data_IF_618728909688
#
_entry.id   IF_618728909688
#
_cell.length_a   1.000
_cell.length_b   1.000
_cell.length_c   1.000
_cell.angle_alpha   90.00
_cell.angle_beta   90.00
_cell.angle_gamma   90.00
#
_symmetry.space_group_name_H-M   'P 1'
#
loop_
_entity.id
_entity.type
_entity.pdbx_description
1 polymer ?
#
# COMPACT_ATOMS: atom_id res chain seq x y z
N UNK A 1 17.60 2.46 23.46
CA UNK A 1 16.57 1.76 23.70
C UNK A 1 15.85 1.30 21.92
N UNK A 2 15.25 0.25 21.68
CA UNK A 2 14.13 0.08 21.10
C UNK A 2 13.65 1.10 20.44
N UNK A 3 13.98 1.98 19.27
CA UNK A 3 12.70 2.84 19.26
C UNK A 3 10.93 2.34 19.31
N UNK A 4 10.07 3.01 19.66
CA UNK A 4 8.76 2.59 19.42
C UNK A 4 8.27 3.21 18.04
N UNK A 5 8.11 2.60 17.39
CA UNK A 5 8.06 1.96 16.00
C UNK A 5 6.50 2.07 15.63
N UNK A 6 5.69 1.30 16.49
CA UNK A 6 4.38 1.15 16.11
C UNK A 6 3.27 2.62 16.28
N UNK A 7 3.97 3.77 17.36
CA UNK A 7 2.78 4.60 16.87
C UNK A 7 3.24 5.82 16.27
N UNK A 8 2.04 6.54 15.85
CA UNK A 8 2.30 8.59 14.93
C UNK A 8 2.75 8.74 16.48
N UNK A 9 3.39 10.14 16.13
CA UNK A 9 3.51 11.26 17.45
C UNK A 9 2.24 11.86 17.58
N UNK A 10 1.80 11.62 18.84
CA UNK A 10 0.82 12.25 19.36
C UNK A 10 0.85 13.81 18.58
N UNK A 11 -0.71 13.67 18.14
CA UNK A 11 -1.09 15.29 17.87
C UNK A 11 -0.55 15.39 16.05
N UNK A 12 -0.08 14.21 15.55
CA UNK A 12 0.21 14.81 14.34
C UNK A 12 -0.63 13.59 13.13
N UNK A 13 -1.41 13.51 13.77
CA UNK A 13 -2.97 13.08 12.95
C UNK A 13 -3.21 13.85 11.81
N UNK A 14 -3.78 14.63 12.31
CA UNK A 14 -4.52 15.71 11.27
C UNK A 14 -3.44 15.68 9.77
N UNK A 15 -2.23 15.96 10.56
CA UNK A 15 -0.59 16.09 9.51
C UNK A 15 -0.75 15.36 8.43
N UNK A 16 -0.87 14.07 9.17
CA UNK A 16 -0.61 12.37 8.65
C UNK A 16 -1.99 12.57 7.41
N UNK A 17 -3.14 12.97 7.92
CA UNK A 17 -4.48 12.47 7.28
C UNK A 17 -4.12 13.42 6.26
N UNK A 18 -3.75 15.24 5.98
CA UNK A 18 -3.80 16.10 4.92
C UNK A 18 -2.82 15.42 4.14
N UNK A 19 -1.39 14.93 4.37
CA UNK A 19 -0.41 14.19 3.75
C UNK A 19 -1.37 13.23 3.29
N UNK A 20 -1.54 12.49 3.22
CA UNK A 20 -2.01 11.06 2.90
C UNK A 20 -3.49 11.65 1.76
N UNK A 21 -3.75 12.37 2.04
CA UNK A 21 -4.96 13.49 0.94
C UNK A 21 -4.09 13.66 0.17
N UNK A 22 -2.89 14.39 0.22
CA UNK A 22 -2.02 14.99 -1.07
C UNK A 22 -1.76 13.96 -1.52
N UNK A 23 -0.90 12.60 -0.83
CA UNK A 23 -0.63 11.22 -1.72
C UNK A 23 -1.55 10.82 -2.78
N UNK A 24 -2.82 11.14 -2.45
CA UNK A 24 -4.14 10.45 -3.06
C UNK A 24 -3.92 11.22 -4.59
N UNK A 25 -4.15 13.07 -4.36
CA UNK A 25 -4.38 13.70 -5.69
C UNK A 25 -2.73 13.28 -6.52
N UNK A 26 -1.65 13.00 -5.58
CA UNK A 26 -0.22 13.37 -7.17
C UNK A 26 -0.82 12.15 -7.40
N UNK A 27 -1.32 10.18 -6.88
CA UNK A 27 -1.41 9.46 -7.58
C UNK A 27 -2.37 9.62 -8.52
N UNK A 28 -3.85 10.17 -8.30
CA UNK A 28 -4.87 10.53 -9.39
C UNK A 28 -4.33 11.13 -10.48
N UNK A 29 -3.14 12.34 -10.11
CA UNK A 29 -2.80 13.08 -11.26
C UNK A 29 -2.31 12.88 -12.26
N UNK A 30 -1.00 11.17 -11.57
CA UNK A 30 -0.51 10.53 -12.72
C UNK A 30 -1.08 9.32 -13.11
N UNK A 31 -2.54 9.06 -12.54
CA UNK A 31 -3.10 7.77 -13.15
C UNK A 31 -2.69 7.28 -14.88
N UNK A 32 -3.30 8.43 -15.60
CA UNK A 32 -3.24 8.59 -17.00
C UNK A 32 -1.93 8.31 -17.45
N UNK A 33 -0.92 8.58 -17.00
CA UNK A 33 0.23 8.26 -17.40
C UNK A 33 1.14 6.73 -17.87
N UNK A 34 0.39 6.02 -16.61
CA UNK A 34 0.08 4.40 -17.32
C UNK A 34 1.63 4.25 -16.77
N UNK A 35 2.90 4.96 -15.77
CA UNK A 35 3.69 4.59 -15.73
C UNK A 35 4.14 3.47 -15.22
N UNK A 36 5.13 2.06 -15.02
CA UNK A 36 4.73 1.19 -14.91
C UNK A 36 5.16 1.18 -12.60
N UNK A 37 4.74 1.09 -12.14
CA UNK A 37 4.78 0.20 -10.50
C UNK A 37 6.13 -0.20 -10.13
N UNK A 38 6.86 1.00 -9.45
CA UNK A 38 7.87 0.29 -8.61
C UNK A 38 7.84 0.11 -7.33
N UNK A 39 8.64 -0.27 -6.73
CA UNK A 39 8.86 -0.26 -5.25
C UNK A 39 8.78 1.27 -4.43
N UNK A 40 10.24 2.17 -5.54
CA UNK A 40 10.36 3.41 -5.12
C UNK A 40 9.08 4.38 -5.39
N UNK A 41 8.14 4.21 -5.98
CA UNK A 41 6.72 4.97 -6.08
C UNK A 41 5.86 4.81 -4.20
N UNK A 42 6.17 3.83 -3.60
CA UNK A 42 5.69 3.33 -2.35
C UNK A 42 6.78 4.09 -1.13
N UNK A 43 7.86 4.30 -1.28
CA UNK A 43 9.16 4.55 -0.39
C UNK A 43 8.41 6.07 -0.43
N UNK A 44 8.09 7.08 -1.28
CA UNK A 44 8.18 8.48 -2.05
C UNK A 44 6.72 8.48 -1.40
N UNK A 45 6.14 7.98 -1.54
CA UNK A 45 4.53 7.81 -0.87
C UNK A 45 4.72 7.71 0.77
N UNK A 46 5.77 6.79 0.99
CA UNK A 46 6.12 6.72 2.75
C UNK A 46 6.47 8.26 2.98
N UNK A 47 8.00 8.50 2.18
CA UNK A 47 8.15 10.34 2.65
C UNK A 47 6.88 11.03 2.81
N UNK A 48 6.29 11.12 2.16
CA UNK A 48 4.85 12.37 1.79
C UNK A 48 4.34 12.12 2.67
N UNK A 49 3.58 10.66 3.10
CA UNK A 49 2.58 10.45 4.50
C UNK A 49 3.55 10.94 5.69
N UNK A 50 4.56 11.09 6.15
CA UNK A 50 5.30 11.56 7.31
C UNK A 50 6.04 13.03 6.98
N UNK A 51 5.75 13.70 5.87
CA UNK A 51 6.10 14.96 5.81
C UNK A 51 5.70 15.85 6.99
N UNK A 52 6.69 16.73 7.26
CA UNK A 52 6.78 17.40 8.35
C UNK A 52 5.70 16.98 9.89
N UNK A 53 6.63 15.55 10.02
CA UNK A 53 6.07 14.67 10.87
C UNK A 53 7.29 14.13 11.62
N UNK A 54 7.10 14.66 13.31
CA UNK A 54 8.53 14.24 13.93
C UNK A 54 9.04 12.98 13.62
N UNK A 55 10.05 12.16 13.53
CA UNK A 55 10.61 11.06 13.04
C UNK A 55 11.61 10.45 14.33
N UNK A 56 11.26 9.37 14.69
CA UNK A 56 12.63 8.84 15.45
C UNK A 56 13.66 8.97 15.06
N UNK A 57 13.96 8.93 13.96
CA UNK A 57 15.27 9.24 13.06
C UNK A 57 15.51 9.89 11.77
N UNK A 58 15.77 10.80 11.19
CA UNK A 58 16.06 11.26 10.53
C UNK A 58 15.85 10.85 8.98
N UNK A 59 16.77 9.45 8.69
CA UNK A 59 16.10 8.84 7.76
C UNK A 59 14.83 8.11 7.83
N UNK A 60 13.91 8.27 8.59
CA UNK A 60 12.82 7.23 8.80
C UNK A 60 11.97 7.17 7.52
N UNK A 61 12.00 8.29 7.20
CA UNK A 61 10.58 7.65 5.96
C UNK A 61 11.63 7.82 4.83
N UNK A 62 10.72 7.17 4.02
CA UNK A 62 10.97 6.44 2.73
C UNK A 62 11.94 5.33 3.06
N UNK A 63 12.40 4.78 3.73
CA UNK A 63 13.84 3.83 4.24
C UNK A 63 12.99 2.56 4.32
N UNK A 64 13.64 1.29 3.55
CA UNK A 64 13.07 -0.12 3.56
C UNK A 64 14.22 -0.47 5.13
N UNK A 65 13.31 -1.26 5.85
CA UNK A 65 14.09 -2.16 6.87
C UNK A 65 15.31 -2.90 6.24
N UNK A 66 16.28 -2.98 7.29
CA UNK A 66 17.72 -3.99 6.47
C UNK A 66 18.06 -3.86 5.14
N UNK A 67 17.79 -2.09 4.37
CA UNK A 67 18.27 -2.30 3.07
C UNK A 67 19.86 -1.22 3.13
N UNK A 68 20.12 -0.66 4.12
CA UNK A 68 21.08 0.10 4.43
C UNK A 68 21.90 -0.39 5.20
N UNK A 69 22.92 -1.17 5.50
CA UNK A 69 23.38 -1.19 6.97
C UNK A 69 24.44 0.31 7.72
N UNK A 70 24.59 1.18 6.81
CA UNK A 70 24.92 2.84 7.65
C UNK A 70 23.35 3.08 8.49
N UNK A 71 22.26 2.49 8.31
CA UNK A 71 21.07 2.52 9.25
C UNK A 71 20.55 1.87 10.21
N UNK A 72 21.54 2.36 11.36
CA UNK A 72 21.44 0.97 12.33
C UNK A 72 20.05 0.77 13.07
N UNK A 73 19.60 2.00 13.15
CA UNK A 73 18.09 2.20 13.82
C UNK A 73 17.22 1.31 12.90
N UNK A 74 17.40 0.91 11.95
CA UNK A 74 16.26 0.11 10.79
C UNK A 74 17.28 -0.77 10.42
N UNK A 75 18.38 -1.69 11.19
CA UNK A 75 18.50 -2.64 10.69
C UNK A 75 18.80 -3.93 11.22
N UNK A 76 18.64 -5.10 10.75
CA UNK A 76 18.50 -6.31 11.93
C UNK A 76 17.25 -6.44 12.72
N UNK A 77 16.07 -5.94 12.21
CA UNK A 77 14.75 -6.32 13.17
C UNK A 77 13.74 -6.52 12.55
N UNK A 78 12.65 -7.36 12.80
CA UNK A 78 11.38 -8.18 12.83
C UNK A 78 10.20 -7.48 13.15
N UNK A 79 9.04 -7.35 11.78
CA UNK A 79 7.58 -6.64 12.30
C UNK A 79 6.98 -7.68 12.27
N UNK A 80 5.60 -7.38 12.40
CA UNK A 80 4.32 -8.68 12.73
C UNK A 80 3.63 -7.54 12.78
N UNK A 81 1.81 -8.57 12.48
CA UNK A 81 0.97 -8.02 12.38
C UNK A 81 0.07 -8.97 12.78
N UNK A 82 -0.28 -8.41 14.23
CA UNK A 82 -0.87 -9.96 15.07
C UNK A 82 0.03 -11.00 15.01
N UNK A 83 -0.69 -12.11 14.74
CA UNK A 83 0.19 -13.10 15.22
C UNK A 83 1.48 -13.64 13.91
N UNK A 84 0.95 -13.06 13.02
CA UNK A 84 2.02 -13.05 11.81
C UNK A 84 3.35 -12.35 11.58
N UNK A 85 4.30 -12.84 11.24
CA UNK A 85 5.66 -12.30 10.85
C UNK A 85 5.54 -11.65 8.97
N UNK A 86 5.98 -10.88 9.31
CA UNK A 86 6.49 -9.71 7.90
C UNK A 86 7.60 -10.91 7.53
N UNK A 87 7.88 -10.51 6.06
CA UNK A 87 9.13 -11.40 5.45
C UNK A 87 10.43 -11.20 6.45
N UNK A 88 11.18 -12.29 6.44
CA UNK A 88 12.22 -11.94 7.44
C UNK A 88 13.25 -10.54 6.57
N UNK A 89 13.40 -9.75 7.71
CA UNK A 89 14.06 -8.71 7.29
C UNK A 89 15.53 -8.75 6.17
N UNK A 90 16.67 -9.65 6.85
CA UNK A 90 17.28 -10.28 5.75
C UNK A 90 16.80 -10.52 4.13
N UNK A 91 15.40 -10.24 3.75
CA UNK A 91 14.88 -10.70 2.51
C UNK A 91 13.95 -9.53 1.73
N UNK A 92 13.85 -8.64 2.74
CA UNK A 92 13.05 -7.53 2.63
C UNK A 92 13.50 -7.16 0.75
N UNK A 93 14.98 -6.71 0.83
CA UNK A 93 14.98 -6.30 -0.38
C UNK A 93 14.91 -6.96 -1.53
N UNK A 94 14.86 -8.06 -1.41
CA UNK A 94 14.76 -9.29 -2.17
C UNK A 94 12.97 -9.44 -2.89
N UNK A 95 12.58 -9.94 -1.56
CA UNK A 95 10.86 -9.49 -1.66
C UNK A 95 10.16 -7.94 -2.44
N UNK A 96 10.96 -7.08 -2.25
CA UNK A 96 10.32 -5.70 -2.72
C UNK A 96 11.20 -5.75 -4.24
N UNK A 97 12.02 -6.61 -5.00
CA UNK A 97 12.25 -6.56 -6.41
C UNK A 97 11.23 -7.48 -7.16
N UNK A 98 10.87 -8.38 -6.00
CA UNK A 98 10.26 -9.87 -6.74
C UNK A 98 8.49 -9.13 -6.59
N UNK A 99 8.11 -8.20 -5.36
CA UNK A 99 6.83 -7.82 -5.72
C UNK A 99 6.73 -6.60 -7.14
N UNK A 100 7.86 -5.64 -7.45
CA UNK A 100 8.20 -5.28 -8.21
C UNK A 100 7.76 -5.92 -9.36
N UNK A 101 8.14 -6.77 -9.86
CA UNK A 101 8.32 -7.62 -10.95
C UNK A 101 6.93 -8.10 -11.02
N UNK A 102 6.02 -8.66 -10.19
CA UNK A 102 4.99 -9.32 -10.59
C UNK A 102 4.09 -8.00 -10.75
N UNK A 103 4.18 -6.96 -10.02
CA UNK A 103 3.53 -5.70 -10.37
C UNK A 103 3.11 -5.37 -11.68
N UNK A 104 4.50 -5.23 -12.16
CA UNK A 104 4.32 -4.77 -13.56
C UNK A 104 3.88 -5.95 -14.65
N UNK A 105 4.06 -6.97 -14.39
CA UNK A 105 3.85 -7.89 -15.23
C UNK A 105 1.94 -8.38 -15.46
N UNK A 106 1.63 -7.68 -13.79
CA UNK A 106 0.05 -8.01 -13.71
C UNK A 106 -0.34 -6.67 -14.43
N UNK A 107 0.13 -5.68 -14.56
CA UNK A 107 -0.57 -4.08 -14.56
C UNK A 107 -0.20 -4.32 -16.32
N UNK A 108 0.91 -5.17 -16.51
CA UNK A 108 1.05 -4.68 -18.44
C UNK A 108 -0.34 -5.75 -18.71
N UNK A 109 -0.67 -7.18 -17.98
CA UNK A 109 -1.90 -7.53 -18.73
C UNK A 109 -3.27 -7.09 -18.55
N UNK A 110 -3.20 -6.24 -17.37
CA UNK A 110 -4.41 -5.46 -17.50
C UNK A 110 -4.67 -4.37 -18.68
N UNK A 111 -3.74 -3.61 -18.33
CA UNK A 111 -3.11 -2.42 -19.54
C UNK A 111 -3.65 -2.62 -21.13
N UNK A 112 -3.47 -4.44 -21.22
CA UNK A 112 -3.68 -4.55 -22.94
C UNK A 112 -4.84 -4.45 -23.22
N UNK A 113 -5.64 -4.98 -21.79
CA UNK A 113 -7.28 -4.45 -22.13
C UNK A 113 -8.22 -3.68 -21.55
N UNK A 114 -7.69 -2.31 -20.64
CA UNK A 114 -8.33 -1.16 -20.55
C UNK A 114 -7.33 -0.13 -20.70
N UNK A 115 -7.96 0.54 -21.93
CA UNK A 115 -7.40 1.65 -22.17
C UNK A 115 -6.64 2.72 -21.09
N UNK A 116 -5.30 3.71 -21.42
CA UNK A 116 -5.82 5.14 -20.53
C UNK A 116 -7.19 6.10 -20.75
N UNK A 117 -7.50 6.31 -19.40
CA UNK A 117 -8.54 6.97 -19.11
C UNK A 117 -9.62 6.42 -19.56
N UNK A 118 -9.87 5.13 -19.65
CA UNK A 118 -10.79 3.66 -19.39
C UNK A 118 -11.32 3.88 -18.54
N UNK A 119 -12.28 3.18 -17.77
CA UNK A 119 -12.75 2.32 -16.92
C UNK A 119 -13.21 0.95 -17.62
N UNK A 120 -13.10 -0.13 -16.68
CA UNK A 120 -13.54 -1.57 -16.64
C UNK A 120 -15.06 -1.31 -17.16
N UNK A 121 -15.19 -2.11 -18.64
CA UNK A 121 -15.81 -2.24 -19.11
C UNK A 121 -17.36 -3.66 -18.98
N UNK A 122 -16.26 -4.68 -18.16
CA UNK A 122 -16.74 -5.84 -18.04
C UNK A 122 -16.88 -6.09 -16.80
N UNK A 123 -17.17 -7.08 -16.05
CA UNK A 123 -17.81 -7.29 -14.93
C UNK A 123 -15.95 -8.29 -14.49
N UNK A 124 -15.38 -9.29 -15.67
CA UNK A 124 -14.13 -9.51 -15.57
C UNK A 124 -13.25 -8.55 -15.59
N UNK A 125 -13.26 -7.50 -16.35
CA UNK A 125 -12.58 -6.83 -16.16
C UNK A 125 -12.43 -5.94 -15.16
N UNK A 126 -13.41 -5.54 -14.21
CA UNK A 126 -13.87 -4.72 -13.31
C UNK A 126 -13.20 -6.13 -11.68
N UNK A 127 -13.28 -7.25 -12.01
CA UNK A 127 -12.35 -8.76 -11.27
C UNK A 127 -11.36 -8.14 -11.24
N UNK A 128 -10.65 -7.74 -12.47
CA UNK A 128 -8.81 -8.06 -12.90
C UNK A 128 -8.59 -6.97 -11.86
N UNK A 129 -9.29 -5.75 -11.92
CA UNK A 129 -8.45 -4.47 -11.24
C UNK A 129 -8.84 -4.20 -10.22
N UNK A 130 -9.94 -5.02 -9.42
CA UNK A 130 -9.65 -6.02 -8.10
C UNK A 130 -8.80 -6.49 -7.62
N UNK A 131 -8.68 -7.21 -8.60
CA UNK A 131 -7.48 -8.30 -7.80
C UNK A 131 -6.27 -7.87 -8.00
N UNK A 132 -5.81 -6.66 -8.58
CA UNK A 132 -4.57 -6.00 -8.93
C UNK A 132 -4.68 -5.32 -7.28
N UNK A 133 -5.60 -4.52 -7.07
CA UNK A 133 -5.91 -3.73 -5.76
C UNK A 133 -5.48 -4.71 -4.37
N UNK A 134 -6.10 -5.64 -4.56
CA UNK A 134 -5.81 -6.83 -3.22
C UNK A 134 -4.67 -7.13 -3.65
N UNK A 135 -4.08 -7.92 -4.92
CA UNK A 135 -2.47 -8.46 -4.40
C UNK A 135 -1.35 -7.23 -4.17
N UNK A 136 -1.52 -5.78 -4.84
CA UNK A 136 -0.67 -5.13 -3.96
C UNK A 136 -1.17 -4.19 -3.17
N UNK A 137 -1.86 -4.30 -2.23
CA UNK A 137 -2.41 -4.10 -1.11
C UNK A 137 -2.05 -5.58 -0.23
N UNK A 138 -1.79 -6.57 -0.62
CA UNK A 138 -2.07 -7.53 0.43
C UNK A 138 -0.60 -8.14 0.28
N UNK A 139 0.20 -8.06 -0.67
CA UNK A 139 1.59 -8.03 -0.51
C UNK A 139 2.56 -7.06 -0.07
N UNK A 140 2.06 -5.92 0.06
CA UNK A 140 2.63 -4.85 0.83
C UNK A 140 2.65 -4.95 2.06
N UNK A 141 1.54 -5.56 2.39
CA UNK A 141 0.91 -5.98 3.85
C UNK A 141 1.87 -7.43 4.28
N UNK A 142 2.07 -7.96 3.30
CA UNK A 142 2.67 -9.69 3.78
C UNK A 142 3.82 -9.45 3.86
N UNK A 143 5.16 -8.32 3.18
CA UNK A 143 6.32 -8.38 2.91
C UNK A 143 6.38 -7.08 4.20
N UNK A 144 5.79 -6.48 4.45
CA UNK A 144 5.83 -4.91 5.69
C UNK A 144 7.85 -4.60 6.13
N UNK A 145 7.69 -3.81 4.83
CA UNK A 145 8.62 -3.36 4.53
C UNK A 145 9.32 -2.25 5.41
N UNK A 146 8.43 -1.47 6.15
CA UNK A 146 8.63 -0.07 6.90
C UNK A 146 8.50 -0.75 8.72
N UNK A 147 9.40 -0.04 9.41
CA UNK A 147 9.18 -0.07 10.36
C UNK A 147 7.71 0.91 11.30
N UNK A 148 6.82 1.49 10.58
CA UNK A 148 5.65 1.30 10.69
C UNK A 148 4.82 2.76 9.23
N UNK A 149 3.85 2.77 9.24
CA UNK A 149 3.37 3.11 8.22
C UNK A 149 2.99 2.54 6.89
N UNK A 150 3.12 0.81 7.13
CA UNK A 150 3.17 -0.43 6.00
C UNK A 150 1.24 -0.31 5.44
N UNK A 151 0.17 -0.27 6.47
CA UNK A 151 -0.70 -0.56 6.50
C UNK A 151 -1.41 1.00 5.58
N UNK A 152 -0.72 2.19 5.91
CA UNK A 152 -1.33 3.48 4.63
C UNK A 152 -0.91 3.08 3.65
N UNK A 153 0.39 2.86 3.22
CA UNK A 153 1.32 2.66 2.30
C UNK A 153 0.60 1.09 1.22
N UNK A 154 0.24 -0.06 1.76
CA UNK A 154 -0.40 -0.56 1.06
C UNK A 154 -2.06 -0.04 1.08
N UNK A 155 -2.64 0.56 1.54
CA UNK A 155 -3.92 1.09 1.20
C UNK A 155 -3.59 2.27 -0.32
N UNK A 156 -2.62 3.05 0.11
CA UNK A 156 -2.16 3.22 -1.59
C UNK A 156 -1.79 2.74 -2.18
N UNK A 157 -0.84 1.11 -2.18
CA UNK A 157 -0.86 0.75 -3.36
C UNK A 157 -2.36 0.45 -3.73
N UNK A 158 -3.38 -0.15 -3.47
CA UNK A 158 -4.75 -0.42 -3.88
C UNK A 158 -5.56 0.77 -4.57
N UNK A 159 -5.19 2.10 -3.93
CA UNK A 159 -6.06 3.35 -4.61
C UNK A 159 -4.85 3.32 -5.50
N UNK A 160 -4.21 3.71 -5.99
CA UNK A 160 -3.10 3.36 -7.03
C UNK A 160 -3.53 2.82 -8.28
N UNK A 161 -3.64 1.21 -7.90
CA UNK A 161 -4.10 0.51 -9.10
C UNK A 161 -6.34 1.03 -9.06
N UNK A 162 -6.18 1.16 -8.26
CA UNK A 162 -8.31 1.86 -8.69
C UNK A 162 -8.22 2.64 -9.68
N UNK A 163 -7.47 4.27 -9.53
CA UNK A 163 -7.31 5.17 -10.17
C UNK A 163 -6.17 5.20 -11.03
N UNK A 164 -5.61 3.75 -11.67
CA UNK A 164 -4.95 3.76 -12.81
C UNK A 164 -6.09 3.31 -13.73
N UNK A 165 -7.04 2.61 -13.16
CA UNK A 165 -7.90 1.99 -14.38
C UNK A 165 -9.50 2.49 -14.33
N UNK A 166 -9.64 4.22 -13.77
CA UNK A 166 -10.54 5.15 -13.64
C UNK A 166 -11.64 4.92 -12.48
N UNK A 167 -11.08 4.01 -11.67
CA UNK A 167 -12.05 3.46 -10.40
C UNK A 167 -12.14 4.91 -9.55
N UNK A 168 -12.98 5.26 -8.68
CA UNK A 168 -12.14 6.21 -7.19
C UNK A 168 -11.29 5.50 -6.24
N UNK A 169 -11.07 6.56 -5.43
CA UNK A 169 -9.86 6.05 -4.47
C UNK A 169 -11.38 5.56 -3.56
N UNK A 170 -11.82 4.17 -3.22
CA UNK A 170 -12.28 3.99 -2.33
C UNK A 170 -11.90 3.24 -1.03
N UNK A 171 -10.47 3.09 -0.84
CA UNK A 171 -10.10 2.97 0.34
C UNK A 171 -9.80 3.64 1.21
N UNK A 172 -10.25 4.01 2.47
CA UNK A 172 -9.63 4.57 3.11
C UNK A 172 -8.41 4.52 3.78
N UNK A 173 -7.72 5.57 3.52
CA UNK A 173 -6.30 5.34 4.03
C UNK A 173 -6.11 5.71 5.55
N UNK A 174 -6.80 6.95 6.29
CA UNK A 174 -7.01 6.47 7.58
C UNK A 174 -8.47 7.92 7.74
N UNK A 175 -8.89 7.11 8.80
CA UNK A 175 -8.76 6.22 9.94
C UNK A 175 -8.92 4.69 8.82
N UNK A 176 -8.00 4.18 9.46
CA UNK A 176 -8.46 2.58 8.97
C UNK A 176 -9.79 1.95 8.87
N UNK A 177 -9.96 1.42 7.53
CA UNK A 177 -11.70 1.12 7.74
C UNK A 177 -12.20 0.10 8.52
N UNK A 178 -13.36 0.90 9.18
CA UNK A 178 -14.15 -0.26 10.36
C UNK A 178 -15.14 -0.57 10.53
N UNK A 179 -15.76 -1.66 10.62
CA UNK A 179 -17.22 -2.15 10.49
C UNK A 179 -17.01 -2.97 9.18
N UNK A 180 -16.22 -3.26 8.81
CA UNK A 180 -16.07 -4.50 7.89
C UNK A 180 -14.87 -5.55 8.03
N UNK A 181 -15.19 -6.42 6.68
CA UNK A 181 -13.79 -8.05 7.57
C UNK A 181 -12.60 -7.40 6.66
N UNK A 182 -12.17 -5.99 6.52
CA UNK A 182 -10.79 -5.55 5.95
C UNK A 182 -9.73 -5.81 6.95
N UNK A 183 -9.81 -6.15 8.24
CA UNK A 183 -9.15 -6.55 9.48
C UNK A 183 -8.71 -7.95 8.98
N UNK A 184 -9.71 -8.72 9.05
CA UNK A 184 -9.81 -9.99 8.83
C UNK A 184 -8.91 -10.87 7.13
N UNK A 185 -9.49 -10.12 6.32
CA UNK A 185 -8.91 -9.96 4.71
C UNK A 185 -6.95 -9.73 4.77
N UNK A 186 -6.76 -8.53 5.37
CA UNK A 186 -5.54 -8.11 5.77
C UNK A 186 -4.55 -9.27 6.26
N UNK A 187 -5.13 -9.89 7.45
CA UNK A 187 -4.69 -11.13 8.29
C UNK A 187 -4.40 -12.46 7.20
N UNK A 188 -5.40 -12.28 6.27
CA UNK A 188 -4.94 -13.74 5.38
C UNK A 188 -3.99 -13.36 4.33
N UNK A 189 -4.06 -12.06 4.03
CA UNK A 189 -3.09 -11.98 3.03
C UNK A 189 -1.49 -11.89 3.46
N UNK A 190 -1.03 -11.55 4.96
CA UNK A 190 -0.37 -12.06 5.38
C UNK A 190 -0.04 -13.53 5.53
N UNK A 191 -0.30 -14.40 5.11
CA UNK A 191 -0.49 -15.60 4.92
C UNK A 191 -0.37 -16.51 3.39
N UNK A 192 -0.46 -15.02 2.68
CA UNK A 192 -0.46 -15.15 0.97
C UNK A 192 -1.63 -15.29 0.12
N UNK A 193 -2.93 -15.66 0.60
CA UNK A 193 -4.31 -15.04 0.59
C UNK A 193 -4.58 -14.13 0.74
N UNK A 194 -5.12 -13.57 -0.53
CA UNK A 194 -5.44 -12.51 -1.04
C UNK A 194 -7.09 -12.42 -1.40
N UNK A 195 -7.06 -13.32 -1.45
CA UNK A 195 -8.82 -13.80 -2.28
C UNK A 195 -9.72 -12.87 -1.70
N UNK A 196 -9.48 -13.45 -0.25
CA UNK A 196 -11.16 -12.23 1.02
C UNK A 196 -10.76 -10.93 0.62
N UNK A 197 -10.06 -10.13 0.43
CA UNK A 197 -9.32 -8.61 -0.39
C UNK A 197 -10.58 -8.68 -0.87
N UNK A 198 -10.96 -9.26 -2.02
CA UNK A 198 -11.11 -8.59 -3.35
C UNK A 198 -12.82 -8.85 -3.32
N UNK A 199 -13.03 -9.38 -2.58
CA UNK A 199 -15.01 -9.21 -1.96
C UNK A 199 -15.16 -7.74 -1.22
N UNK A 200 -13.98 -7.82 -0.54
CA UNK A 200 -14.28 -6.92 0.91
C UNK A 200 -13.94 -5.24 -0.19
N UNK A 201 -12.75 -5.29 -1.01
CA UNK A 201 -12.49 -3.99 -1.96
C UNK A 201 -13.83 -4.27 -2.87
N UNK A 202 -14.61 -4.91 -3.15
CA UNK A 202 -15.65 -4.71 -4.28
C UNK A 202 -17.03 -4.29 -3.52
N UNK A 203 -17.12 -4.67 -2.02
CA UNK A 203 -17.69 -4.24 -1.12
C UNK A 203 -17.91 -2.98 -1.17
N UNK A 204 -16.37 -2.36 -0.12
CA UNK A 204 -16.01 -1.04 -0.49
C UNK A 204 -16.52 -0.22 -1.14
N UNK A 205 -15.67 -0.62 -2.87
CA UNK A 205 -15.81 0.03 -4.11
C UNK A 205 -17.99 0.38 -3.94
N UNK A 206 -18.17 -0.63 -3.70
CA UNK A 206 -19.95 -0.67 -4.12
C UNK A 206 -20.51 0.47 -2.91
N UNK A 207 -20.17 0.86 -1.67
CA UNK A 207 -20.72 1.28 -0.49
C UNK A 207 -20.15 2.90 -0.92
N UNK A 208 -18.55 3.10 -1.90
CA UNK A 208 -18.77 4.09 -2.23
C UNK A 208 -19.17 4.72 -3.26
N UNK A 209 -19.59 4.74 -4.27
CA UNK A 209 -20.55 5.22 -5.79
C UNK A 209 -22.00 4.85 -5.00
N UNK A 210 -22.40 4.72 -3.86
CA UNK A 210 -23.92 4.81 -3.39
C UNK A 210 -24.07 6.41 -2.39
N UNK A 211 -22.59 6.59 -1.97
CA UNK A 211 -22.55 8.18 -1.51
C UNK A 211 -22.53 9.24 -2.24
#
# INVERSE_FOLDING_TARGET
MPTAWNDDPPGYEPRILANAAEALRSIAGGADRRDPPTADMALRWHEQLYDGVPLPVAYYAGQVRNSDPQLPELYGYEVAVGPFSGAPSGLVPQELARFETRAQAAVAGIDAGIAAGEQPGTPSALYSVLALCSVLHGEWVRIHPFANGNGRTARLWGNWAALRYGLPAFIAIKPRPVGSPYGLAAMASMQGDHQPAIAVFEQMLRAHLRR
#
